data_IF_520239512224
#
_entry.id   IF_520239512224
#
_cell.length_a   1.000
_cell.length_b   1.000
_cell.length_c   1.000
_cell.angle_alpha   90.00
_cell.angle_beta   90.00
_cell.angle_gamma   90.00
#
_symmetry.space_group_name_H-M   'P 1'
#
loop_
_entity.id
_entity.type
_entity.pdbx_description
1 polymer ?
#
# COMPACT_ATOMS: atom_id res chain seq x y z
N UNK A 1 77.63 -21.57 0.95
CA UNK A 1 77.10 -23.03 -0.07
C UNK A 1 76.62 -23.82 0.64
N UNK A 2 75.60 -24.69 0.10
CA UNK A 2 74.47 -25.56 0.51
C UNK A 2 73.17 -24.99 0.50
N UNK A 3 72.08 -24.86 -0.49
CA UNK A 3 70.70 -25.30 -0.71
C UNK A 3 70.65 -26.81 -0.60
N UNK A 4 70.14 -27.72 -0.25
CA UNK A 4 68.23 -27.48 0.38
C UNK A 4 67.78 -28.01 1.22
N UNK A 5 66.80 -28.47 1.46
CA UNK A 5 65.44 -29.20 1.52
C UNK A 5 64.47 -28.85 2.04
N UNK A 6 63.37 -28.98 0.88
CA UNK A 6 62.39 -29.33 0.39
C UNK A 6 61.68 -30.27 1.70
N UNK A 7 60.49 -30.57 1.91
CA UNK A 7 59.38 -30.19 0.96
C UNK A 7 58.40 -30.52 2.31
N UNK A 8 57.13 -29.78 1.41
CA UNK A 8 55.79 -30.49 1.65
C UNK A 8 55.21 -29.49 1.13
N UNK A 9 54.46 -29.88 -0.15
CA UNK A 9 53.56 -29.63 -0.97
C UNK A 9 52.66 -30.21 -0.65
N UNK A 10 51.17 -29.46 -0.21
CA UNK A 10 50.44 -30.17 0.08
C UNK A 10 49.39 -29.06 -0.43
N UNK A 11 48.40 -29.34 -1.63
CA UNK A 11 47.84 -28.96 -2.28
C UNK A 11 46.66 -28.22 -1.94
N UNK A 12 46.73 -26.55 -2.09
CA UNK A 12 45.23 -26.30 -1.67
C UNK A 12 44.13 -26.46 -2.87
N UNK A 13 43.25 -27.39 -2.95
CA UNK A 13 42.54 -27.37 -4.09
C UNK A 13 41.40 -26.10 -3.98
N UNK A 14 41.24 -25.07 -4.72
CA UNK A 14 40.70 -24.06 -4.85
C UNK A 14 38.74 -24.26 -5.65
N UNK A 15 38.37 -25.42 -5.43
CA UNK A 15 37.36 -25.05 -5.91
C UNK A 15 36.43 -26.73 -5.33
N UNK A 16 35.80 -26.90 -4.14
CA UNK A 16 34.85 -27.76 -3.91
C UNK A 16 33.73 -26.54 -2.80
N UNK A 17 33.05 -26.02 -4.19
CA UNK A 17 31.39 -25.27 -3.97
C UNK A 17 30.64 -26.90 -2.94
N UNK A 18 30.76 -26.58 -1.84
CA UNK A 18 29.95 -27.36 -0.52
C UNK A 18 28.25 -26.83 -0.98
N UNK A 19 28.08 -26.95 -1.94
CA UNK A 19 26.12 -27.05 -1.84
C UNK A 19 25.64 -28.16 -1.03
N UNK A 20 25.40 -27.68 0.18
CA UNK A 20 24.52 -27.55 1.15
C UNK A 20 23.33 -28.09 0.79
N UNK A 21 23.01 -29.10 -0.10
CA UNK A 21 21.11 -29.50 0.13
C UNK A 21 20.74 -29.38 1.30
N UNK A 22 19.14 -28.55 1.69
CA UNK A 22 18.38 -29.04 2.19
C UNK A 22 18.56 -30.18 3.34
N UNK A 23 18.54 -29.69 4.41
CA UNK A 23 18.45 -31.02 5.89
C UNK A 23 16.47 -30.15 6.37
N UNK A 24 15.39 -30.70 5.26
CA UNK A 24 14.64 -31.14 4.96
C UNK A 24 14.02 -32.57 6.36
N UNK A 25 14.16 -32.45 7.24
CA UNK A 25 13.50 -33.07 8.35
C UNK A 25 13.19 -32.86 9.96
N UNK A 26 12.10 -32.35 9.44
CA UNK A 26 10.91 -32.69 10.78
C UNK A 26 9.83 -31.98 10.40
N UNK A 27 8.50 -32.66 10.01
CA UNK A 27 7.30 -32.33 9.42
C UNK A 27 6.98 -32.20 11.33
N UNK A 28 7.01 -31.30 12.02
CA UNK A 28 6.24 -30.89 13.22
C UNK A 28 4.75 -31.19 12.95
N UNK A 29 4.15 -32.34 13.34
CA UNK A 29 2.84 -32.65 13.11
C UNK A 29 1.82 -31.07 13.10
N UNK A 30 1.22 -30.30 12.31
CA UNK A 30 1.07 -29.22 12.40
C UNK A 30 0.05 -28.73 13.62
N UNK A 31 0.64 -28.50 14.44
CA UNK A 31 -0.04 -28.16 16.08
C UNK A 31 -1.10 -26.51 15.92
N UNK A 32 -2.46 -27.41 15.93
CA UNK A 32 -2.85 -26.15 15.26
C UNK A 32 -3.33 -24.55 16.03
N UNK A 33 -2.63 -23.71 14.87
CA UNK A 33 -2.65 -22.47 15.03
C UNK A 33 -3.96 -22.01 15.47
N UNK A 34 -3.99 -20.60 16.17
CA UNK A 34 -5.38 -19.79 16.20
C UNK A 34 -5.95 -19.65 14.93
N UNK A 35 -7.07 -19.85 14.56
CA UNK A 35 -7.45 -19.62 13.45
C UNK A 35 -8.01 -18.18 12.70
N UNK A 36 -8.27 -17.54 13.97
CA UNK A 36 -9.01 -16.08 14.03
C UNK A 36 -8.77 -15.05 15.32
N UNK A 37 -8.04 -14.09 15.18
CA UNK A 37 -8.28 -13.36 15.97
C UNK A 37 -8.55 -11.72 15.64
N UNK A 38 -9.49 -10.73 16.59
CA UNK A 38 -9.32 -9.42 16.56
C UNK A 38 -8.91 -8.60 17.75
N UNK A 39 -7.96 -9.35 18.48
CA UNK A 39 -7.49 -8.87 20.03
C UNK A 39 -5.93 -7.71 19.68
N UNK A 40 -5.74 -7.61 18.43
CA UNK A 40 -5.01 -6.21 18.02
C UNK A 40 -5.05 -5.24 17.22
N UNK A 41 -6.93 -5.91 16.88
CA UNK A 41 -7.39 -3.95 16.01
C UNK A 41 -7.91 -2.93 16.34
N UNK A 42 -8.59 -3.02 17.10
CA UNK A 42 -8.59 -1.86 18.10
C UNK A 42 -7.37 -0.95 18.19
N UNK A 43 -6.48 -1.71 18.76
CA UNK A 43 -5.42 -1.03 18.97
C UNK A 43 -4.46 -0.13 18.24
N UNK A 44 -4.38 -1.13 16.81
CA UNK A 44 -3.95 -0.55 15.56
C UNK A 44 -5.00 1.07 14.85
N UNK A 45 -6.25 0.16 15.04
CA UNK A 45 -7.46 1.76 14.14
C UNK A 45 -6.92 2.34 15.12
N UNK A 46 -6.69 2.99 16.82
CA UNK A 46 -6.99 3.90 17.27
C UNK A 46 -5.44 4.43 17.56
N UNK A 47 -4.06 3.97 17.04
CA UNK A 47 -3.03 4.68 16.57
C UNK A 47 -2.76 5.28 15.93
N UNK A 48 -3.26 5.84 14.91
CA UNK A 48 -3.74 7.22 14.18
C UNK A 48 -4.95 7.76 14.44
N UNK A 49 -5.94 7.15 15.08
CA UNK A 49 -7.30 7.49 15.30
C UNK A 49 -8.28 7.28 14.48
N UNK A 50 -9.37 6.86 14.47
CA UNK A 50 -10.14 6.22 13.53
C UNK A 50 -10.80 7.86 13.07
N UNK A 51 -10.69 8.46 11.54
CA UNK A 51 -10.94 9.79 11.39
C UNK A 51 -12.37 9.90 10.51
N UNK A 52 -13.04 10.44 10.46
CA UNK A 52 -14.22 10.99 10.17
C UNK A 52 -14.43 11.80 8.72
N UNK A 53 -14.88 11.08 7.87
CA UNK A 53 -15.19 11.75 6.78
C UNK A 53 -15.30 13.22 6.47
N UNK A 54 -14.39 13.52 5.99
CA UNK A 54 -13.97 15.34 5.34
C UNK A 54 -15.51 15.93 5.42
N UNK A 55 -15.99 16.95 5.99
CA UNK A 55 -17.02 17.81 4.82
C UNK A 55 -16.72 18.87 4.52
N UNK A 56 -16.81 18.80 3.24
CA UNK A 56 -17.21 20.25 2.24
C UNK A 56 -18.02 21.03 2.21
N UNK A 57 -18.11 22.02 1.77
CA UNK A 57 -19.32 23.08 1.53
C UNK A 57 -20.51 22.59 0.58
N UNK A 58 -19.72 21.73 -0.77
CA UNK A 58 -20.57 21.10 -1.91
C UNK A 58 -20.16 19.55 -2.09
N UNK A 59 -20.73 18.69 -2.01
CA UNK A 59 -21.09 17.28 -1.85
C UNK A 59 -20.67 16.87 -3.27
N UNK A 60 -20.67 15.93 -4.46
CA UNK A 60 -20.92 15.68 -5.12
C UNK A 60 -21.97 15.10 -5.41
N UNK A 61 -21.97 15.35 -6.56
CA UNK A 61 -23.87 15.55 -7.54
C UNK A 61 -23.67 13.79 -8.03
N UNK A 62 -22.77 12.95 -8.10
CA UNK A 62 -23.18 11.91 -8.63
C UNK A 62 -23.38 11.15 -8.47
N UNK A 63 -24.27 10.64 -9.22
CA UNK A 63 -25.84 9.27 -8.91
C UNK A 63 -26.86 10.46 -8.80
N UNK A 64 -27.22 12.06 -8.85
CA UNK A 64 -28.67 12.50 -8.89
C UNK A 64 -29.20 12.48 -9.58
N UNK A 65 -30.50 11.93 -9.91
CA UNK A 65 -31.86 12.24 -10.98
C UNK A 65 -31.14 12.93 -11.94
N UNK A 66 -30.82 12.81 -13.12
CA UNK A 66 -30.41 13.03 -14.57
C UNK A 66 -31.14 14.34 -15.03
N UNK A 67 -32.70 14.07 -14.72
CA UNK A 67 -33.78 15.36 -15.28
C UNK A 67 -33.31 16.60 -13.75
N UNK A 68 -33.30 16.25 -13.24
CA UNK A 68 -33.10 17.40 -12.13
C UNK A 68 -31.41 17.83 -12.24
N UNK A 69 -30.63 17.37 -12.91
CA UNK A 69 -29.04 17.69 -13.23
C UNK A 69 -29.01 18.73 -14.38
N UNK A 70 -29.81 17.90 -15.38
CA UNK A 70 -30.53 18.65 -16.61
C UNK A 70 -30.46 20.05 -16.54
N UNK A 71 -31.60 19.67 -15.38
CA UNK A 71 -32.17 22.00 -15.39
C UNK A 71 -31.10 22.04 -14.61
N UNK A 72 -30.41 22.05 -13.55
CA UNK A 72 -29.77 22.46 -12.78
C UNK A 72 -28.71 23.50 -13.56
N UNK A 73 -28.17 22.70 -15.11
CA UNK A 73 -26.89 23.06 -15.44
C UNK A 73 -27.83 23.84 -16.53
N UNK A 74 -28.98 24.29 -17.41
CA UNK A 74 -28.88 25.00 -17.72
C UNK A 74 -29.59 26.15 -16.74
N UNK A 75 -30.17 26.47 -15.84
CA UNK A 75 -30.53 27.64 -15.03
C UNK A 75 -29.26 28.20 -14.44
N UNK A 76 -28.71 27.34 -14.34
CA UNK A 76 -26.91 28.34 -14.00
C UNK A 76 -25.92 29.32 -15.08
N UNK A 77 -26.35 27.89 -16.59
CA UNK A 77 -25.95 28.76 -17.69
C UNK A 77 -26.63 30.17 -17.51
N UNK A 78 -28.12 30.27 -17.37
CA UNK A 78 -28.56 31.98 -17.44
C UNK A 78 -28.57 32.62 -16.33
N UNK A 79 -27.96 32.21 -15.26
CA UNK A 79 -28.40 32.80 -13.46
C UNK A 79 -26.31 33.74 -13.86
N UNK A 80 -25.34 33.03 -14.48
CA UNK A 80 -24.35 33.12 -14.67
C UNK A 80 -24.42 34.67 -15.78
N UNK A 81 -25.43 34.78 -16.56
CA UNK A 81 -25.21 35.88 -17.54
C UNK A 81 -25.93 37.48 -17.07
N UNK A 82 -27.10 36.62 -16.34
CA UNK A 82 -27.94 37.69 -15.49
C UNK A 82 -27.40 38.50 -14.44
N UNK A 83 -26.17 37.60 -13.45
CA UNK A 83 -25.61 38.35 -12.58
C UNK A 83 -24.73 39.05 -13.25
N UNK A 84 -23.80 39.09 -14.23
CA UNK A 84 -23.18 39.93 -15.01
C UNK A 84 -23.66 41.22 -14.99
N UNK A 85 -25.00 40.96 -15.89
CA UNK A 85 -25.55 42.12 -16.26
C UNK A 85 -25.89 42.89 -15.16
N UNK A 86 -26.27 42.48 -13.86
CA UNK A 86 -26.53 42.95 -12.94
C UNK A 86 -25.31 43.18 -11.68
N UNK A 87 -24.56 42.92 -12.31
CA UNK A 87 -23.38 43.90 -11.60
C UNK A 87 -22.71 45.10 -12.64
N UNK A 88 -23.08 45.00 -13.65
CA UNK A 88 -22.79 46.27 -14.76
C UNK A 88 -23.78 47.25 -14.50
N UNK A 89 -25.46 46.65 -13.98
CA UNK A 89 -25.73 47.97 -13.38
C UNK A 89 -26.09 48.98 -11.94
N UNK A 90 -24.89 48.24 -11.52
CA UNK A 90 -24.29 48.97 -10.19
C UNK A 90 -22.81 49.66 -10.12
#
# INVERSE_FOLDING_TARGET
MIVPRKAFLQELDPTRVEFRPNRLTKVAEMAKSKNHTAHNQSYKAHKNGIKKPRKHRHQSTKGMDPKFLRNQRYARKHNNKSNEEATEEE
#
